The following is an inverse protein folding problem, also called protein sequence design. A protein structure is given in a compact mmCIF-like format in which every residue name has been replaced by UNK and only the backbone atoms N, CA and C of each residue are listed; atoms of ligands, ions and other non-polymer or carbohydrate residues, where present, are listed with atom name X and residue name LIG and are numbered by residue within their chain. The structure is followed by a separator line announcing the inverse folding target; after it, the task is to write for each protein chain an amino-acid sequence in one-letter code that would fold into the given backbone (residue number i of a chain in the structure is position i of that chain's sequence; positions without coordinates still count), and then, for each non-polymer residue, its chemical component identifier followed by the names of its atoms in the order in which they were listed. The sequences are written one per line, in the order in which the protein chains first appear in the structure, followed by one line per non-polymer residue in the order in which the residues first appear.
data_IF_513691543555
#
_entry.id   IF_513691543555
#
_cell.length_a   1.000
_cell.length_b   1.000
_cell.length_c   1.000
_cell.angle_alpha   90.00
_cell.angle_beta   90.00
_cell.angle_gamma   90.00
#
_symmetry.space_group_name_H-M   'P 1'
#
loop_
_entity.id
_entity.type
_entity.pdbx_description
1 polymer ?
#
# COMPACT_ATOMS: atom_id res chain seq x y z
N UNK A 1 21.85 15.45 -6.17
CA UNK A 1 19.87 14.96 -6.07
C UNK A 1 19.75 14.65 -4.39
N UNK A 2 19.19 15.03 -3.94
CA UNK A 2 18.56 13.95 -2.79
C UNK A 2 17.27 13.17 -3.61
N UNK A 3 17.07 11.63 -3.61
CA UNK A 3 16.19 11.01 -4.11
C UNK A 3 15.39 11.01 -2.81
N UNK A 4 13.72 11.09 -3.25
CA UNK A 4 12.97 10.95 -2.15
C UNK A 4 12.46 9.54 -2.70
N UNK A 5 13.02 8.11 -2.01
CA UNK A 5 12.56 7.01 -2.03
C UNK A 5 11.85 6.56 -0.99
N UNK A 6 10.91 6.33 -1.49
CA UNK A 6 9.92 5.71 -0.16
C UNK A 6 10.25 4.15 0.46
N UNK A 7 10.93 3.78 0.95
CA UNK A 7 11.21 3.19 1.99
C UNK A 7 9.60 2.39 2.12
N UNK A 8 10.08 1.12 1.50
CA UNK A 8 8.53 0.01 2.29
C UNK A 8 8.39 -0.83 3.08
N UNK A 9 9.09 -0.48 3.94
CA UNK A 9 9.64 -1.04 5.42
C UNK A 9 9.25 0.04 6.58
N UNK A 10 9.96 1.50 5.76
CA UNK A 10 9.26 2.78 6.74
C UNK A 10 7.69 2.77 6.77
N UNK A 11 7.26 2.60 5.37
CA UNK A 11 5.22 3.16 4.99
C UNK A 11 5.12 1.62 5.70
N UNK A 12 5.35 0.73 5.92
CA UNK A 12 5.04 -0.66 6.34
C UNK A 12 4.74 -0.24 8.07
N UNK A 13 5.73 0.18 8.66
CA UNK A 13 5.90 0.83 10.04
C UNK A 13 5.34 2.18 10.46
N UNK A 14 4.70 2.68 10.05
CA UNK A 14 4.03 3.80 9.71
C UNK A 14 2.57 3.76 9.88
N UNK A 15 2.55 2.91 8.85
CA UNK A 15 0.94 2.06 8.73
C UNK A 15 0.85 1.71 10.48
N UNK A 16 1.61 0.68 10.54
CA UNK A 16 1.33 -0.03 11.92
C UNK A 16 1.19 1.01 13.34
N UNK A 17 1.87 2.17 13.23
CA UNK A 17 1.80 2.49 14.28
C UNK A 17 1.07 3.97 14.49
N UNK A 18 1.04 4.70 13.16
CA UNK A 18 0.11 5.80 13.09
C UNK A 18 -1.39 5.58 12.56
N UNK A 19 -1.38 5.02 11.66
CA UNK A 19 -2.50 4.41 10.59
C UNK A 19 -3.53 3.00 10.96
N UNK A 20 -3.01 2.39 11.91
CA UNK A 20 -3.82 0.99 12.76
C UNK A 20 -3.84 0.95 13.88
N UNK A 21 -3.30 2.16 14.63
CA UNK A 21 -2.56 1.87 15.85
C UNK A 21 -4.00 1.66 16.93
N UNK A 22 -4.75 2.50 16.72
CA UNK A 22 -6.09 2.70 17.48
C UNK A 22 -7.74 2.61 16.57
N UNK A 23 -7.66 1.34 15.46
CA UNK A 23 -8.80 0.94 14.75
C UNK A 23 -9.42 2.23 13.85
N UNK A 24 -8.58 2.82 13.33
CA UNK A 24 -8.44 4.61 13.38
C UNK A 24 -9.68 5.14 12.91
N UNK A 25 -10.20 5.75 13.12
CA UNK A 25 -10.93 6.93 12.46
C UNK A 25 -10.60 6.72 11.31
N UNK A 26 -8.62 7.30 10.55
CA UNK A 26 -8.31 7.15 9.88
C UNK A 26 -7.97 6.23 8.87
N UNK A 27 -7.80 5.15 9.18
CA UNK A 27 -7.98 4.31 8.37
C UNK A 27 -9.27 3.80 7.89
N UNK A 28 -10.36 4.03 8.42
CA UNK A 28 -11.53 3.71 8.07
C UNK A 28 -11.90 5.04 7.44
N UNK A 29 -11.60 6.18 7.35
CA UNK A 29 -11.63 7.16 6.28
C UNK A 29 -10.97 7.24 5.21
N UNK A 30 -9.44 6.87 5.34
CA UNK A 30 -8.90 6.27 4.03
C UNK A 30 -9.82 5.06 3.22
N UNK A 31 -10.51 4.32 3.91
CA UNK A 31 -11.38 3.11 3.31
C UNK A 31 -12.63 3.38 2.64
N UNK A 32 -13.09 4.52 3.35
CA UNK A 32 -14.26 4.81 2.93
C UNK A 32 -14.22 6.06 1.48
N UNK A 33 -12.82 6.61 0.84
CA UNK A 33 -12.35 7.58 0.02
C UNK A 33 -12.33 6.29 -1.20
N UNK A 34 -11.79 5.31 -1.04
CA UNK A 34 -11.29 4.22 -1.98
C UNK A 34 -12.67 3.21 -2.70
N UNK A 35 -13.87 2.78 -1.34
CA UNK A 35 -15.30 2.37 -0.95
C UNK A 35 -16.20 2.68 -1.79
N UNK A 36 -15.89 3.53 -2.61
CA UNK A 36 -17.41 5.08 -2.74
C UNK A 36 -18.54 4.58 -3.24
N UNK A 37 -18.59 2.83 -3.40
CA UNK A 37 -19.91 2.07 -3.60
C UNK A 37 -19.83 1.24 -2.76
N UNK A 38 -19.63 1.43 -1.36
CA UNK A 38 -19.54 0.98 -0.19
C UNK A 38 -20.29 -0.59 -0.07
N UNK A 39 -19.00 -0.70 -1.15
CA UNK A 39 -19.39 -2.23 -1.31
C UNK A 39 -18.62 -3.78 -0.17
N UNK A 40 -18.33 -2.76 0.66
CA UNK A 40 -17.20 -3.35 1.93
C UNK A 40 -16.51 -4.06 1.29
N UNK A 41 -16.20 -4.36 0.12
CA UNK A 41 -14.90 -5.00 -0.72
C UNK A 41 -14.21 -4.04 -1.87
N UNK A 42 -12.93 -3.86 -2.34
CA UNK A 42 -12.14 -3.16 -3.43
C UNK A 42 -12.14 -4.28 -4.35
N UNK A 43 -11.99 -3.85 -5.23
CA UNK A 43 -11.68 -4.54 -6.66
C UNK A 43 -9.87 -3.84 -6.69
N UNK A 44 -9.08 -4.19 -7.39
CA UNK A 44 -7.75 -4.06 -7.87
C UNK A 44 -7.44 -2.50 -8.06
N UNK A 45 -8.62 -1.92 -8.59
CA UNK A 45 -8.79 -0.31 -9.35
C UNK A 45 -8.51 0.59 -7.85
N UNK A 46 -9.45 0.26 -7.30
CA UNK A 46 -9.71 0.74 -5.47
C UNK A 46 -8.76 0.51 -5.09
N UNK A 47 -8.65 -1.06 -4.91
CA UNK A 47 -6.79 -0.60 -3.89
C UNK A 47 -5.48 0.05 -4.44
N UNK A 48 -5.28 0.70 -5.81
CA UNK A 48 -4.47 1.50 -6.74
C UNK A 48 -4.77 2.76 -5.54
N UNK A 49 -5.98 3.40 -5.58
CA UNK A 49 -6.37 4.31 -4.76
C UNK A 49 -5.98 4.75 -3.55
N UNK A 50 -6.79 3.38 -3.00
CA UNK A 50 -6.33 3.32 -1.37
C UNK A 50 -4.69 3.60 -0.70
N UNK A 51 -4.01 2.77 -1.58
CA UNK A 51 -2.33 2.90 -1.81
C UNK A 51 -1.85 4.22 -1.69
N UNK A 52 -2.58 5.02 -3.07
CA UNK A 52 -1.88 5.91 -3.07
C UNK A 52 -2.36 7.40 -2.16
N UNK A 53 -3.44 7.14 -1.16
CA UNK A 53 -3.78 8.13 -0.66
C UNK A 53 -2.97 7.45 0.78
N UNK A 54 -2.48 5.93 0.81
CA UNK A 54 -1.29 6.05 2.12
C UNK A 54 -0.20 6.64 1.78
N UNK A 55 0.21 6.31 0.77
CA UNK A 55 1.47 7.36 0.38
C UNK A 55 1.94 8.54 0.61
N UNK A 56 0.69 9.13 -0.13
CA UNK A 56 0.47 10.37 -0.25
C UNK A 56 0.38 10.76 1.38
N UNK A 57 -0.07 10.23 2.31
CA UNK A 57 -0.65 10.84 3.78
C UNK A 57 0.78 10.72 4.50
N UNK A 58 1.55 9.05 4.28
CA UNK A 58 2.68 9.46 4.43
C UNK A 58 3.68 10.10 4.10
N UNK A 59 4.21 10.84 3.22
CA UNK A 59 5.09 11.53 2.66
C UNK A 59 4.86 12.99 3.31
N UNK A 60 2.90 13.09 3.25
CA UNK A 60 3.15 14.75 3.90
C UNK A 60 3.55 14.56 5.18
N UNK A 61 3.27 13.48 5.86
CA UNK A 61 3.65 13.48 7.42
C UNK A 61 4.74 13.34 7.67
N UNK A 62 5.53 12.80 6.62
CA UNK A 62 7.15 12.84 7.09
C UNK A 62 7.88 14.04 6.51
N UNK A 63 7.65 14.66 5.51
CA UNK A 63 8.48 15.41 4.47
C UNK A 63 7.98 16.99 4.74
N UNK A 64 6.47 17.33 5.08
CA UNK A 64 6.17 18.47 5.25
C UNK A 64 5.52 19.03 4.18
N UNK A 65 5.96 18.20 2.77
CA UNK A 65 5.31 19.10 1.64
C UNK A 65 4.21 18.16 1.14
N UNK A 66 3.54 19.23 0.38
CA UNK A 66 2.07 18.46 -0.73
C UNK A 66 2.92 17.65 -1.45
N UNK A 67 2.42 16.11 -1.46
CA UNK A 67 2.26 15.02 -2.21
C UNK A 67 2.09 15.32 -3.41
N UNK A 68 1.07 16.61 -4.14
CA UNK A 68 1.53 17.05 -5.48
C UNK A 68 2.39 18.18 -5.73
N UNK A 69 2.91 18.46 -5.22
CA UNK A 69 4.37 19.29 -5.24
C UNK A 69 5.50 18.35 -5.73
N UNK A 70 5.54 17.11 -5.11
CA UNK A 70 6.46 16.15 -5.32
C UNK A 70 6.68 15.60 -7.00
N UNK A 71 7.54 16.35 -8.00
CA UNK A 71 7.91 16.35 -9.18
C UNK A 71 9.00 14.83 -8.85
N UNK A 72 9.30 14.57 -7.85
CA UNK A 72 10.56 13.36 -7.51
C UNK A 72 9.99 12.15 -6.73
N UNK A 73 8.42 12.27 -6.32
CA UNK A 73 7.98 10.28 -6.46
C UNK A 73 6.88 10.00 -7.14
N UNK A 74 7.41 8.79 -8.62
CA UNK A 74 7.00 8.34 -9.18
C UNK A 74 5.84 7.43 -8.61
N UNK A 75 4.99 8.52 -8.00
CA UNK A 75 3.64 7.28 -6.81
C UNK A 75 2.94 6.50 -7.65
N UNK A 76 3.06 6.52 -8.97
CA UNK A 76 2.50 5.19 -10.22
C UNK A 76 3.01 4.23 -9.81
N UNK A 77 4.33 4.20 -9.93
CA UNK A 77 5.38 3.33 -9.74
C UNK A 77 5.67 2.64 -8.06
N UNK A 78 5.41 3.47 -7.21
CA UNK A 78 5.32 3.56 -5.55
C UNK A 78 4.03 2.46 -5.46
N UNK A 79 3.53 2.53 -6.13
CA UNK A 79 1.83 2.12 -5.70
C UNK A 79 2.28 0.38 -6.58
N UNK A 80 2.70 0.21 -7.80
CA UNK A 80 3.16 -0.78 -8.24
C UNK A 80 4.02 -1.76 -8.08
N UNK A 81 4.89 -1.06 -6.62
CA UNK A 81 5.83 -1.90 -6.36
C UNK A 81 5.15 -2.03 -5.36
N UNK A 82 4.20 -1.50 -4.50
CA UNK A 82 3.52 -2.17 -3.38
C UNK A 82 2.31 -3.01 -3.22
N UNK A 83 1.67 -3.03 -4.65
CA UNK A 83 0.67 -4.00 -5.09
C UNK A 83 1.38 -5.48 -5.18
N UNK A 84 2.78 -5.27 -6.16
CA UNK A 84 3.73 -6.79 -6.52
C UNK A 84 4.25 -7.42 -5.17
N UNK A 85 4.48 -6.39 -3.97
CA UNK A 85 4.97 -6.89 -2.84
C UNK A 85 3.84 -7.72 -1.74
N UNK A 86 2.96 -7.18 -2.21
CA UNK A 86 1.49 -7.45 -0.85
C UNK A 86 0.33 -8.59 -1.79
N UNK A 87 0.64 -9.07 -3.25
CA UNK A 87 0.15 -9.70 -3.58
C UNK A 87 0.52 -10.72 -3.35
N UNK A 88 1.56 -11.50 -3.13
CA UNK A 88 1.82 -13.10 -2.63
C UNK A 88 1.66 -13.28 -1.16
N UNK A 89 1.09 -12.52 0.05
CA UNK A 89 0.63 -12.09 0.81
C UNK A 89 -0.57 -12.28 1.21
N UNK A 90 -1.32 -11.43 -0.03
CA UNK A 90 -2.74 -11.74 -0.29
C UNK A 90 -3.16 -13.22 -0.55
N UNK A 91 -2.98 -13.59 -1.39
CA UNK A 91 -2.47 -14.86 -2.11
C UNK A 91 -2.57 -15.61 -1.38
N UNK A 92 -1.24 -16.01 -0.16
CA UNK A 92 -1.37 -16.89 0.78
C UNK A 92 -2.58 -16.98 1.85
N UNK A 93 -2.49 -15.60 1.92
CA UNK A 93 -3.97 -15.60 3.06
C UNK A 93 -5.44 -16.16 2.60
N UNK A 94 -5.34 -15.91 1.56
CA UNK A 94 -6.23 -16.52 0.61
C UNK A 94 -6.49 -18.03 0.14
N UNK A 95 -5.24 -19.06 0.62
CA UNK A 95 -5.32 -19.55 -0.15
C UNK A 95 -5.47 -20.02 -2.13
N UNK A 96 -5.13 -19.17 -2.23
CA UNK A 96 -5.05 -18.87 -4.07
C UNK A 96 -3.49 -19.54 -4.64
N UNK A 97 -3.89 -20.84 -5.02
CA UNK A 97 -2.63 -21.59 -5.03
C UNK A 97 -2.03 -21.72 -6.64
N UNK A 98 -2.85 -20.78 -7.44
CA UNK A 98 -2.08 -20.67 -8.64
C UNK A 98 -1.50 -19.44 -8.60
N UNK A 99 -0.50 -19.84 -9.05
CA UNK A 99 0.82 -19.00 -9.28
C UNK A 99 1.01 -17.74 -10.47
N UNK A 100 -0.35 -18.06 -11.39
CA UNK A 100 -0.28 -16.72 -12.44
C UNK A 100 -1.58 -16.53 -12.35
N UNK A 101 -2.83 -16.86 -11.49
CA UNK A 101 -4.11 -15.91 -11.61
C UNK A 101 -3.74 -14.82 -12.26
N UNK A 102 -4.13 -13.74 -12.66
CA UNK A 102 -4.22 -12.61 -13.27
C UNK A 102 -4.65 -11.86 -11.86
N UNK A 103 -4.69 -10.48 -11.60
CA UNK A 103 -4.80 -9.17 -10.83
C UNK A 103 -6.46 -9.58 -10.94
N UNK A 104 -6.78 -9.15 -12.28
CA UNK A 104 -8.66 -9.27 -12.12
C UNK A 104 -9.61 -10.35 -11.72
N UNK A 105 -8.41 -11.38 -11.44
CA UNK A 105 -9.08 -13.02 -10.95
C UNK A 105 -8.77 -13.27 -9.22
N UNK A 106 -8.20 -12.63 -8.96
CA UNK A 106 -7.93 -12.36 -7.59
C UNK A 106 -8.98 -11.94 -6.76
N UNK A 107 -9.58 -12.56 -5.26
CA UNK A 107 -10.74 -12.01 -4.54
C UNK A 107 -10.17 -10.51 -4.50
N UNK A 108 -11.55 -10.28 -3.85
CA UNK A 108 -12.05 -8.79 -3.72
C UNK A 108 -11.19 -8.45 -2.21
N UNK A 109 -10.48 -7.33 -2.32
CA UNK A 109 -9.31 -6.78 -1.44
C UNK A 109 -11.03 -6.01 -0.14
N UNK A 110 -10.47 -7.02 0.76
CA UNK A 110 -11.09 -6.35 1.84
C UNK A 110 -10.78 -5.51 3.09
N UNK A 111 -11.27 -4.54 3.73
CA UNK A 111 -10.44 -4.09 5.17
C UNK A 111 -9.85 -4.54 6.00
N UNK A 112 -10.13 -5.83 6.15
CA UNK A 112 -9.12 -6.56 6.90
C UNK A 112 -7.88 -6.83 6.74
N UNK A 113 -7.48 -7.34 4.94
CA UNK A 113 -6.30 -7.37 4.11
C UNK A 113 -6.09 -5.93 4.21
N UNK A 114 -6.71 -4.96 4.53
CA UNK A 114 -5.95 -3.50 4.40
C UNK A 114 -5.49 -3.17 5.71
N UNK A 115 -5.54 -3.51 6.85
CA UNK A 115 -5.29 -3.30 8.10
C UNK A 115 -3.96 -4.76 8.03
N UNK A 116 -3.50 -5.41 7.19
CA UNK A 116 -2.42 -6.09 7.53
C UNK A 116 -1.34 -5.51 6.21
N UNK A 117 -1.55 -4.80 5.77
CA UNK A 117 -1.12 -4.08 4.65
C UNK A 117 0.71 -3.23 5.42
N UNK A 118 0.45 -2.61 6.47
CA UNK A 118 1.56 -2.57 7.58
C UNK A 118 2.54 -3.95 7.51
N UNK A 119 2.23 -4.74 8.04
CA UNK A 119 3.09 -5.75 8.71
C UNK A 119 3.08 -6.57 7.16
N UNK A 120 2.83 -6.33 5.86
CA UNK A 120 3.32 -7.22 4.59
C UNK A 120 3.98 -6.56 4.21
N UNK A 121 4.24 -5.45 4.33
CA UNK A 121 5.43 -4.47 3.64
C UNK A 121 6.56 -4.10 4.76
N UNK A 122 6.77 -4.48 5.84
CA UNK A 122 7.57 -5.03 6.95
C UNK A 122 8.71 -6.15 7.04
N UNK A 123 7.33 -7.36 6.28
CA UNK A 123 7.75 -8.48 6.30
C UNK A 123 9.02 -8.77 4.92
N UNK A 124 8.93 -7.68 3.87
CA UNK A 124 9.79 -7.02 2.94
C UNK A 124 11.13 -7.81 3.12
N UNK A 125 11.75 -8.44 4.38
CA UNK A 125 12.98 -8.76 4.59
C UNK A 125 13.32 -10.16 4.17
N UNK A 126 12.70 -10.94 3.09
CA UNK A 126 13.56 -12.46 2.72
C UNK A 126 13.64 -12.95 1.60
N UNK A 127 12.95 -12.13 0.24
CA UNK A 127 13.54 -11.96 -1.07
C UNK A 127 14.20 -11.16 -1.99
N UNK A 128 14.13 -9.87 -1.98
CA UNK A 128 15.07 -9.41 -2.73
C UNK A 128 15.24 -7.80 -1.68
N UNK A 129 16.14 -7.50 -1.48
CA UNK A 129 17.21 -6.22 -1.00
C UNK A 129 17.08 -5.08 -2.53
N UNK A 130 15.72 -4.72 -3.19
CA UNK A 130 15.38 -3.97 -4.06
C UNK A 130 15.92 -2.81 -3.32
N UNK A 131 16.97 -2.00 -3.60
CA UNK A 131 17.31 -1.04 -3.72
C UNK A 131 17.35 -0.03 -4.43
N UNK A 132 16.41 0.80 -4.80
CA UNK A 132 15.96 1.23 -6.00
C UNK A 132 16.72 2.41 -6.46
N UNK A 133 17.36 2.72 -7.42
CA UNK A 133 18.07 3.73 -8.11
C UNK A 133 17.49 4.28 -8.63
N UNK A 134 16.81 5.53 -8.51
CA UNK A 134 16.39 6.46 -9.50
C UNK A 134 17.62 7.57 -10.26
N UNK A 135 17.74 6.97 -11.51
CA UNK A 135 18.35 7.70 -12.32
C UNK A 135 17.69 9.47 -12.54
#
# INVERSE_FOLDING_TARGET
MKSNVVDLVKLGQWLENELFQDKSKKAIELWKLADIHRKDCLDWNEVNTLIEHCVCDYVESKHHIDCRDMVVVDVERAIEQIIFHIIPYFCELHHITEANTPIVHLPQFTFQDFCKLGLWLQDVFFFFLFTLLII
#
